data_IF_802963132191
#
_entry.id   IF_802963132191
#
_cell.length_a   1.000
_cell.length_b   1.000
_cell.length_c   1.000
_cell.angle_alpha   90.00
_cell.angle_beta   90.00
_cell.angle_gamma   90.00
#
_symmetry.space_group_name_H-M   'P 1'
#
loop_
_entity.id
_entity.type
_entity.pdbx_description
1 polymer ?
#
# COMPACT_ATOMS: atom_id res chain seq x y z
N UNK A 1 -14.87 20.83 -1.20
CA UNK A 1 -14.85 19.67 0.13
C UNK A 1 -14.41 20.70 1.89
N UNK A 2 -15.59 21.31 2.29
CA UNK A 2 -15.58 21.50 3.63
C UNK A 2 -16.06 20.29 4.53
N UNK A 3 -15.75 20.19 5.74
CA UNK A 3 -16.20 19.10 6.21
C UNK A 3 -17.44 19.16 6.21
N UNK A 4 -17.85 18.35 6.60
CA UNK A 4 -19.02 17.89 6.44
C UNK A 4 -20.36 17.63 5.16
N UNK A 5 -19.60 18.33 3.76
CA UNK A 5 -19.49 17.47 2.29
C UNK A 5 -19.04 15.97 1.82
N UNK A 6 -18.76 15.31 3.17
CA UNK A 6 -18.29 13.86 2.72
C UNK A 6 -19.73 12.89 1.83
N UNK A 7 -19.49 12.78 1.00
CA UNK A 7 -20.31 11.57 0.13
C UNK A 7 -19.55 10.23 0.12
N UNK A 8 -20.56 9.09 0.62
CA UNK A 8 -20.19 7.65 0.13
C UNK A 8 -20.06 7.27 -1.17
N UNK A 9 -18.89 6.80 -1.03
CA UNK A 9 -18.71 6.52 -2.54
C UNK A 9 -19.32 5.10 -2.91
N UNK A 10 -19.35 4.17 -1.71
CA UNK A 10 -20.47 2.50 -1.99
C UNK A 10 -21.08 2.47 -0.87
N UNK A 11 -22.48 1.97 -0.97
CA UNK A 11 -23.44 1.83 0.11
C UNK A 11 -22.75 0.67 1.26
N UNK A 12 -23.44 0.44 2.09
CA UNK A 12 -23.37 -0.21 3.44
C UNK A 12 -22.93 -2.06 3.15
N UNK A 13 -23.66 -2.33 1.76
CA UNK A 13 -23.27 -4.11 1.52
C UNK A 13 -21.63 -4.09 1.05
N UNK A 14 -20.54 -3.24 0.75
CA UNK A 14 -19.67 -2.94 0.69
C UNK A 14 -18.66 -2.88 1.45
N UNK A 15 -17.73 -3.85 1.81
CA UNK A 15 -16.36 -3.71 3.40
C UNK A 15 -15.58 -3.12 2.33
N UNK A 16 -14.79 -2.05 2.11
CA UNK A 16 -13.84 -1.40 0.92
C UNK A 16 -13.14 -0.88 2.15
N UNK A 17 -11.38 -0.85 2.08
CA UNK A 17 -10.87 -0.09 2.39
C UNK A 17 -10.06 0.75 1.59
N UNK A 18 -9.62 1.84 1.56
CA UNK A 18 -9.28 2.94 0.07
C UNK A 18 -7.70 2.93 0.87
N UNK A 19 -7.27 2.51 -0.37
CA UNK A 19 -5.35 2.90 -0.29
C UNK A 19 -4.94 4.27 -1.33
N UNK A 20 -4.34 4.53 -1.83
CA UNK A 20 -3.57 5.86 -2.43
C UNK A 20 -4.98 5.83 -3.75
N UNK A 21 -5.43 6.83 -4.35
CA UNK A 21 -5.40 7.50 -5.67
C UNK A 21 -4.43 7.61 -6.71
N UNK A 22 -4.71 7.40 -8.11
CA UNK A 22 -4.18 7.34 -8.84
C UNK A 22 -4.42 8.87 -9.38
N UNK A 23 -3.57 9.36 -10.50
CA UNK A 23 -4.22 10.60 -11.27
C UNK A 23 -4.74 10.60 -11.95
N UNK A 24 -5.43 9.51 -12.76
CA UNK A 24 -6.47 9.56 -13.06
C UNK A 24 -7.97 9.79 -12.54
N UNK A 25 -7.94 9.93 -11.14
CA UNK A 25 -8.59 9.70 -10.13
C UNK A 25 -9.72 8.27 -9.53
N UNK A 26 -8.67 6.92 -10.41
CA UNK A 26 -9.18 6.26 -9.49
C UNK A 26 -8.86 5.58 -8.22
N UNK A 27 -9.10 4.81 -7.79
CA UNK A 27 -8.65 4.87 -6.04
C UNK A 27 -8.64 2.65 -6.31
N UNK A 28 -6.64 2.60 -5.88
CA UNK A 28 -6.56 1.62 -4.80
C UNK A 28 -7.41 1.15 -4.02
N UNK A 29 -8.33 0.18 -3.66
CA UNK A 29 -8.97 -0.30 -2.92
C UNK A 29 -8.78 -2.16 -2.53
N UNK A 30 -9.02 -2.30 -1.56
CA UNK A 30 -9.19 -3.56 -1.09
C UNK A 30 -10.70 -4.10 -0.50
N UNK A 31 -11.67 -4.79 -1.11
CA UNK A 31 -12.93 -4.59 -0.92
C UNK A 31 -13.44 -6.18 -0.84
N UNK A 32 -14.23 -6.36 0.08
CA UNK A 32 -15.31 -7.54 -0.01
C UNK A 32 -16.46 -6.95 -0.96
N UNK A 33 -16.32 -7.18 -2.22
CA UNK A 33 -17.26 -6.72 -3.04
C UNK A 33 -18.16 -7.55 -2.88
N UNK A 34 -19.79 -6.88 -3.50
CA UNK A 34 -21.31 -7.78 -3.08
C UNK A 34 -21.06 -9.02 -4.26
N UNK A 35 -20.53 -8.78 -5.48
CA UNK A 35 -20.84 -9.54 -6.38
C UNK A 35 -19.55 -10.29 -6.96
N UNK A 36 -18.64 -9.13 -6.93
CA UNK A 36 -17.03 -9.78 -7.51
C UNK A 36 -15.82 -10.46 -6.36
N UNK A 37 -16.81 -10.24 -5.00
CA UNK A 37 -16.17 -11.43 -4.11
C UNK A 37 -14.81 -9.96 -3.46
N UNK A 38 -13.79 -10.64 -2.08
CA UNK A 38 -12.64 -10.52 -1.80
C UNK A 38 -11.68 -10.10 -3.01
N UNK A 39 -11.05 -9.07 -2.85
CA UNK A 39 -9.84 -8.70 -3.72
C UNK A 39 -9.80 -7.03 -3.78
N UNK A 40 -8.39 -6.49 -4.67
CA UNK A 40 -7.90 -5.54 -4.72
C UNK A 40 -8.59 -4.91 -5.99
N UNK A 41 -8.82 -3.75 -5.91
CA UNK A 41 -9.59 -3.25 -7.40
C UNK A 41 -8.68 -1.79 -7.59
N UNK A 42 -8.64 -1.37 -8.96
CA UNK A 42 -8.56 0.13 -8.93
C UNK A 42 -10.58 0.64 -9.19
N UNK A 43 -11.05 1.30 -8.28
CA UNK A 43 -12.50 1.93 -8.08
C UNK A 43 -12.30 3.25 -8.90
N UNK A 44 -13.43 3.31 -9.95
CA UNK A 44 -13.45 4.41 -10.08
C UNK A 44 -14.79 4.92 -10.06
N UNK A 45 -14.55 6.41 -9.26
CA UNK A 45 -15.68 6.95 -8.39
C UNK A 45 -16.78 7.32 -8.88
N UNK A 46 -18.00 6.70 -8.88
CA UNK A 46 -19.01 7.79 -9.41
C UNK A 46 -20.14 8.30 -8.52
N UNK A 47 -20.27 9.25 -7.67
CA UNK A 47 -20.75 10.24 -6.95
C UNK A 47 -22.63 9.77 -6.90
N UNK A 48 -22.80 9.76 -8.45
CA UNK A 48 -24.32 9.80 -8.59
C UNK A 48 -24.58 8.37 -9.06
N UNK A 49 -24.22 7.25 -8.84
CA UNK A 49 -24.76 6.05 -9.10
C UNK A 49 -23.38 4.69 -8.75
N UNK A 50 -23.33 4.02 -9.03
CA UNK A 50 -22.63 2.76 -9.08
C UNK A 50 -21.20 3.00 -9.38
N UNK A 51 -20.22 2.96 -8.16
CA UNK A 51 -18.57 3.00 -8.84
C UNK A 51 -18.47 1.75 -9.62
N UNK A 52 -17.55 1.89 -10.50
CA UNK A 52 -16.55 0.45 -11.26
C UNK A 52 -15.62 0.20 -10.82
N UNK A 53 -15.59 -1.36 -10.59
CA UNK A 53 -14.18 -2.26 -9.94
C UNK A 53 -13.52 -2.65 -11.09
N UNK A 54 -12.23 -2.42 -11.22
CA UNK A 54 -11.55 -3.43 -11.94
C UNK A 54 -10.62 -3.80 -10.96
N UNK A 55 -10.81 -5.46 -11.09
CA UNK A 55 -9.91 -6.50 -10.43
C UNK A 55 -8.37 -6.46 -10.64
N UNK A 56 -7.07 -6.01 -9.56
CA UNK A 56 -5.96 -6.28 -9.77
C UNK A 56 -5.72 -7.80 -9.91
N UNK A 57 -4.97 -8.23 -11.03
CA UNK A 57 -4.27 -9.36 -10.69
C UNK A 57 -3.22 -9.58 -9.53
N UNK A 58 -3.20 -10.23 -8.76
CA UNK A 58 -1.80 -10.35 -8.19
C UNK A 58 -1.73 -11.62 -7.46
N UNK A 59 -0.36 -12.52 -7.97
CA UNK A 59 -0.45 -14.01 -7.37
C UNK A 59 -0.75 -13.86 -5.46
N UNK A 60 0.28 -13.09 -5.27
CA UNK A 60 0.20 -12.85 -3.73
C UNK A 60 -1.00 -12.48 -2.80
N UNK A 61 -2.13 -12.03 -3.30
CA UNK A 61 -3.60 -12.06 -2.85
C UNK A 61 -4.14 -12.82 -2.65
N UNK A 62 -3.36 -14.19 -3.41
CA UNK A 62 -4.50 -15.37 -3.38
C UNK A 62 -3.91 -16.32 -2.68
N UNK A 63 -2.88 -15.49 -2.02
CA UNK A 63 -1.85 -16.70 -0.50
C UNK A 63 -1.93 -16.06 1.10
N UNK A 64 -2.50 -14.60 0.72
CA UNK A 64 -2.35 -13.66 1.68
C UNK A 64 -2.81 -12.57 1.41
N UNK A 65 -2.70 -11.42 2.42
CA UNK A 65 -3.26 -9.67 2.93
C UNK A 65 -1.99 -8.77 2.52
N UNK A 66 -2.28 -8.22 1.19
CA UNK A 66 -1.59 -6.99 0.60
C UNK A 66 -2.24 -5.78 1.93
N UNK A 67 -1.43 -4.96 2.91
CA UNK A 67 -2.14 -4.00 3.45
C UNK A 67 -1.05 -3.00 3.29
N UNK A 68 -1.69 -1.52 3.61
CA UNK A 68 -0.96 -0.27 3.53
C UNK A 68 -0.44 0.17 2.19
N UNK A 69 -0.77 -0.57 1.41
CA UNK A 69 0.06 -0.44 -0.19
C UNK A 69 -0.02 1.03 -0.46
N UNK A 70 1.07 1.23 -1.25
CA UNK A 70 1.41 2.33 -1.96
C UNK A 70 1.72 2.73 -3.19
N UNK A 71 1.15 3.60 -3.89
CA UNK A 71 1.79 4.06 -5.06
C UNK A 71 2.72 4.96 -5.85
N UNK A 72 4.14 4.32 -6.41
CA UNK A 72 4.65 5.08 -6.99
C UNK A 72 4.80 6.12 -7.20
N UNK A 73 5.09 7.96 -7.12
CA UNK A 73 4.74 9.06 -8.05
C UNK A 73 4.59 9.14 -9.54
N UNK A 74 5.15 7.99 -10.17
CA UNK A 74 5.03 7.45 -12.02
C UNK A 74 4.11 6.88 -11.99
N UNK A 75 3.36 5.97 -10.88
CA UNK A 75 2.34 4.80 -10.94
C UNK A 75 2.79 3.52 -11.83
N UNK A 76 4.15 3.26 -11.64
CA UNK A 76 4.78 1.90 -12.27
C UNK A 76 5.00 0.94 -11.29
N UNK A 77 4.75 1.21 -9.83
CA UNK A 77 5.27 0.20 -8.39
C UNK A 77 3.76 0.76 -7.54
N UNK A 78 4.52 -0.47 -6.74
CA UNK A 78 3.39 -0.20 -5.25
C UNK A 78 4.69 -0.60 -4.46
N UNK A 79 4.81 -0.17 -3.24
CA UNK A 79 5.08 -0.90 -2.26
C UNK A 79 3.82 -1.14 -0.95
N UNK A 80 3.97 -2.44 -0.50
CA UNK A 80 3.22 -3.09 0.82
C UNK A 80 3.83 -3.85 1.58
N UNK A 81 2.88 -3.88 2.90
CA UNK A 81 2.85 -4.94 3.89
C UNK A 81 2.60 -6.31 3.46
N UNK A 82 3.10 -7.33 3.36
CA UNK A 82 2.62 -8.36 3.04
C UNK A 82 2.22 -9.55 4.93
N UNK A 83 1.31 -10.14 4.71
CA UNK A 83 1.05 -10.91 5.32
C UNK A 83 0.58 -12.53 4.75
N UNK A 84 1.69 -13.31 5.21
CA UNK A 84 1.02 -15.14 4.55
C UNK A 84 -0.18 -15.57 5.43
N UNK A 85 -1.35 -16.14 4.49
CA UNK A 85 -3.10 -16.18 4.98
C UNK A 85 -3.79 -15.03 5.80
N UNK A 86 -4.67 -15.48 5.80
CA UNK A 86 -5.99 -14.82 5.90
C UNK A 86 -6.31 -14.11 7.25
N UNK A 87 -5.63 -14.94 8.11
CA UNK A 87 -5.69 -14.55 9.80
C UNK A 87 -5.09 -13.53 10.34
N UNK A 88 -5.38 -11.91 10.32
CA UNK A 88 -4.83 -10.81 10.43
C UNK A 88 -3.83 -11.02 11.71
N UNK A 89 -2.42 -10.79 11.44
CA UNK A 89 -1.25 -10.52 12.36
C UNK A 89 -0.58 -9.48 11.93
N UNK A 90 -0.24 -8.39 12.97
CA UNK A 90 0.36 -7.67 12.88
C UNK A 90 2.02 -7.72 12.81
N UNK A 91 2.40 -8.55 13.45
CA UNK A 91 3.92 -8.61 13.73
C UNK A 91 4.62 -10.24 12.27
N UNK A 92 5.84 -9.48 12.10
CA UNK A 92 6.29 -10.60 10.90
C UNK A 92 5.57 -10.48 9.77
N UNK A 93 5.51 -9.13 9.35
CA UNK A 93 4.84 -8.96 8.24
C UNK A 93 6.39 -8.64 7.51
N UNK A 94 6.05 -9.34 5.89
CA UNK A 94 7.65 -8.57 5.14
C UNK A 94 6.84 -7.25 3.88
N UNK A 95 7.82 -6.48 3.98
CA UNK A 95 7.93 -5.16 3.25
C UNK A 95 8.04 -5.91 1.57
N UNK A 96 7.10 -5.81 0.69
CA UNK A 96 7.56 -5.92 -0.84
C UNK A 96 7.48 -4.70 -1.55
N UNK A 97 8.31 -4.90 -2.76
CA UNK A 97 7.92 -3.71 -3.86
C UNK A 97 7.88 -4.71 -4.89
N UNK A 98 6.69 -4.34 -5.87
CA UNK A 98 6.85 -4.85 -7.17
C UNK A 98 6.25 -3.91 -8.22
N UNK A 99 5.80 -4.40 -9.24
CA UNK A 99 5.37 -3.22 -10.81
C UNK A 99 3.85 -3.57 -10.64
N UNK A 100 3.79 -2.87 -11.15
CA UNK A 100 1.99 -2.45 -11.43
C UNK A 100 2.00 -2.15 -12.32
N UNK A 101 0.79 -1.88 -13.05
CA UNK A 101 0.16 -1.71 -14.47
C UNK A 101 -1.13 -1.50 -13.72
N UNK A 102 -1.42 0.20 -14.13
CA UNK A 102 -2.73 0.38 -14.11
C UNK A 102 -3.82 0.34 -15.15
N UNK A 103 -2.99 -0.03 -16.50
CA UNK A 103 -4.08 0.15 -17.68
C UNK A 103 -4.35 -0.95 -17.81
N UNK A 104 -3.60 -2.46 -17.64
CA UNK A 104 -4.17 -3.86 -17.34
C UNK A 104 -3.89 -4.00 -15.62
N UNK A 105 -4.72 -4.15 -14.75
CA UNK A 105 -4.77 -3.68 -13.39
C UNK A 105 -4.28 -4.55 -12.91
N UNK A 106 -2.84 -4.95 -12.34
CA UNK A 106 -2.23 -5.87 -12.18
C UNK A 106 -0.94 -5.67 -11.16
N UNK A 107 -0.83 -6.26 -10.62
CA UNK A 107 0.87 -6.15 -9.40
C UNK A 107 1.88 -7.59 -9.55
N UNK A 108 2.83 -7.32 -10.05
CA UNK A 108 3.47 -8.57 -10.23
C UNK A 108 5.04 -8.31 -9.76
N UNK A 109 5.50 -9.67 -10.14
CA UNK A 109 7.59 -9.07 -9.90
C UNK A 109 7.59 -8.37 -8.03
N UNK A 110 6.85 -9.32 -7.44
CA UNK A 110 6.84 -8.48 -5.97
C UNK A 110 8.22 -9.49 -5.53
N UNK A 111 8.95 -7.86 -4.82
CA UNK A 111 10.46 -8.72 -4.38
C UNK A 111 10.39 -7.69 -2.75
N UNK A 112 10.70 -8.91 -2.24
CA UNK A 112 11.12 -8.83 -0.27
C UNK A 112 12.36 -7.63 -0.21
N UNK A 113 11.80 -6.71 0.23
CA UNK A 113 13.01 -4.99 0.47
C UNK A 113 13.31 -5.31 1.80
N UNK A 114 12.67 -5.67 3.02
CA UNK A 114 12.61 -5.58 4.56
C UNK A 114 11.97 -6.88 5.42
N UNK A 115 12.39 -7.49 5.86
CA UNK A 115 11.86 -8.55 6.89
C UNK A 115 11.47 -9.66 6.07
N UNK A 116 12.12 -9.87 4.77
CA UNK A 116 12.68 -11.48 4.11
C UNK A 116 12.54 -12.68 5.04
N UNK A 117 13.23 -12.76 6.56
CA UNK A 117 13.33 -13.79 7.19
C UNK A 117 11.81 -13.92 8.19
N UNK A 118 10.91 -13.09 8.32
CA UNK A 118 9.74 -13.35 8.95
C UNK A 118 9.99 -12.71 10.02
N UNK A 119 10.77 -12.23 10.43
CA UNK A 119 11.43 -12.39 12.38
C UNK A 119 9.78 -10.93 13.00
N UNK A 120 9.84 -11.59 14.27
CA UNK A 120 8.29 -11.43 14.53
C UNK A 120 8.47 -9.97 15.76
N UNK A 121 8.83 -9.57 14.74
CA UNK A 121 8.75 -7.41 15.09
C UNK A 121 7.87 -6.78 13.77
N UNK A 122 7.48 -5.71 13.83
CA UNK A 122 6.69 -5.10 13.74
C UNK A 122 7.23 -4.07 12.59
N UNK A 123 7.39 -3.99 11.02
CA UNK A 123 7.80 -3.84 9.87
C UNK A 123 6.30 -3.23 9.25
N UNK A 124 6.08 -1.81 8.48
CA UNK A 124 4.98 -1.18 8.67
C UNK A 124 5.11 0.23 7.96
N UNK A 125 3.99 0.61 6.90
CA UNK A 125 3.85 1.74 6.43
C UNK A 125 4.83 2.17 5.41
N UNK A 126 5.01 1.32 4.68
CA UNK A 126 6.29 1.64 3.23
C UNK A 126 5.75 2.73 2.97
N UNK A 127 6.35 3.75 2.45
CA UNK A 127 5.89 5.32 1.55
C UNK A 127 6.46 5.46 0.58
N UNK A 128 6.99 5.79 -0.34
CA UNK A 128 7.41 6.50 -1.45
C UNK A 128 8.14 7.86 -1.58
N UNK A 129 9.30 8.35 -1.73
CA UNK A 129 10.06 9.52 -1.63
C UNK A 129 8.96 9.73 -2.95
N UNK A 130 9.04 11.64 -2.94
CA UNK A 130 8.22 12.30 -3.98
C UNK A 130 9.21 11.57 -5.77
N UNK A 131 10.49 11.76 -5.31
CA UNK A 131 11.12 11.45 -6.78
C UNK A 131 10.94 9.91 -7.19
N UNK A 132 10.36 8.76 -5.95
CA UNK A 132 9.89 7.78 -6.59
C UNK A 132 11.92 6.73 -6.59
N UNK A 133 12.22 7.36 -5.86
CA UNK A 133 13.64 6.50 -6.12
C UNK A 133 14.17 5.54 -4.70
N UNK A 134 13.27 6.30 -3.57
CA UNK A 134 13.20 5.37 -2.22
C UNK A 134 12.29 4.93 -1.37
N UNK A 135 11.81 4.18 -0.73
CA UNK A 135 10.83 3.75 0.49
C UNK A 135 11.26 3.92 2.09
N UNK A 136 10.56 5.31 2.95
CA UNK A 136 10.65 5.26 3.75
C UNK A 136 9.92 4.14 4.68
N UNK A 137 10.35 3.41 5.59
CA UNK A 137 9.14 2.61 6.61
C UNK A 137 9.58 2.62 7.89
N UNK A 138 8.83 2.56 8.73
CA UNK A 138 9.18 1.66 9.76
C UNK A 138 9.10 0.37 10.31
N UNK A 139 10.35 0.35 11.20
CA UNK A 139 10.54 -1.45 11.44
C UNK A 139 11.24 -0.83 13.32
N UNK A 140 9.88 -1.35 14.01
CA UNK A 140 10.01 -0.79 15.31
C UNK A 140 11.17 -0.89 16.49
N UNK A 141 12.23 -0.05 16.50
CA UNK A 141 11.59 1.42 17.22
C UNK A 141 11.57 2.29 15.95
N UNK A 142 12.62 2.09 14.78
CA UNK A 142 13.00 3.27 13.88
C UNK A 142 12.34 3.41 12.70
N UNK A 143 12.75 4.29 12.03
CA UNK A 143 12.23 4.47 10.66
C UNK A 143 13.78 4.31 10.29
N UNK A 144 13.75 3.42 8.70
CA UNK A 144 14.70 3.28 7.75
C UNK A 144 14.13 3.82 6.22
N UNK A 145 15.13 4.05 5.55
CA UNK A 145 15.04 4.03 4.15
C UNK A 145 15.57 3.57 3.80
N UNK A 146 14.50 2.44 2.47
CA UNK A 146 15.50 1.42 1.29
C UNK A 146 15.28 2.63 -0.38
N UNK A 147 17.07 2.06 -0.36
CA UNK A 147 16.77 2.56 -1.74
C UNK A 147 17.03 1.80 -3.33
N UNK A 148 16.12 2.47 -3.80
CA UNK A 148 15.71 1.27 -5.30
C UNK A 148 16.93 1.02 -5.80
N UNK A 149 18.24 1.92 -6.19
CA UNK A 149 18.92 1.31 -7.24
C UNK A 149 20.11 0.94 -6.76
N UNK A 150 20.22 0.72 -5.43
CA UNK A 150 21.31 -0.32 -5.49
C UNK A 150 20.90 -0.85 -3.84
N UNK A 151 19.88 -1.40 -3.40
CA UNK A 151 18.67 -1.90 -2.31
C UNK A 151 19.04 -1.87 -1.32
N UNK A 152 20.31 -0.74 -1.27
CA UNK A 152 20.76 -0.30 0.54
C UNK A 152 19.29 0.25 1.11
N UNK A 153 19.72 -0.15 2.73
CA UNK A 153 18.99 0.15 3.65
C UNK A 153 19.59 1.30 4.71
N UNK A 154 19.13 2.69 4.89
CA UNK A 154 19.58 3.43 6.20
C UNK A 154 18.58 3.57 7.34
N UNK A 155 18.90 3.79 8.76
CA UNK A 155 18.48 4.02 9.67
C UNK A 155 18.24 5.69 9.36
N UNK A 156 17.33 6.49 9.17
CA UNK A 156 17.02 7.81 9.24
C UNK A 156 16.31 8.58 10.67
N UNK A 157 15.89 7.79 11.79
CA UNK A 157 15.51 8.02 12.55
C UNK A 157 16.65 8.34 13.80
N UNK A 158 17.14 9.55 14.74
CA UNK A 158 17.90 9.15 15.19
C UNK A 158 18.14 9.82 16.77
N UNK A 159 16.62 9.92 16.86
CA UNK A 159 16.56 10.01 18.80
C UNK A 159 15.57 8.99 19.25
N UNK A 160 14.71 9.06 20.57
CA UNK A 160 13.90 8.85 21.05
C UNK A 160 12.73 9.24 20.67
N UNK A 161 11.70 7.93 19.92
CA UNK A 161 10.60 8.63 19.43
C UNK A 161 9.71 7.69 19.01
N UNK A 162 8.32 7.20 19.15
CA UNK A 162 7.37 6.79 19.03
C UNK A 162 7.48 7.18 16.86
N UNK A 163 8.05 6.37 16.42
CA UNK A 163 8.23 7.05 14.82
C UNK A 163 7.36 5.60 13.72
N UNK A 164 5.72 5.88 14.55
CA UNK A 164 4.83 4.78 13.49
C UNK A 164 4.19 6.22 12.08
N UNK A 165 4.04 5.85 11.43
CA UNK A 165 3.13 6.28 10.47
C UNK A 165 4.02 6.96 9.29
N UNK A 166 5.34 6.61 9.24
CA UNK A 166 6.27 7.45 8.16
C UNK A 166 5.36 8.09 6.99
N UNK A 167 5.83 9.32 6.79
CA UNK A 167 5.00 9.69 5.56
C UNK A 167 6.61 10.94 4.92
N UNK A 168 6.44 11.12 3.78
CA UNK A 168 7.61 11.86 3.13
C UNK A 168 7.73 13.36 2.72
N UNK A 169 6.14 13.98 3.17
CA UNK A 169 5.84 15.38 2.87
C UNK A 169 7.65 15.99 3.34
N UNK A 170 8.49 16.34 4.19
CA UNK A 170 9.90 16.51 4.49
C UNK A 170 10.96 15.67 4.50
N UNK A 171 11.28 14.69 3.76
CA UNK A 171 11.78 13.87 3.46
C UNK A 171 13.65 14.73 2.74
N UNK A 172 14.36 14.24 3.55
CA UNK A 172 16.00 15.00 3.16
C UNK A 172 15.97 14.91 1.99
N UNK A 173 16.34 15.94 0.87
CA UNK A 173 16.63 15.92 -0.87
C UNK A 173 17.79 15.05 -1.15
#
# INVERSE_FOLDING_TARGET
>A
GKPGEERPLTDMHYHTWAYPCLKDGRILVQSAHPTLGWGYYLMTPNPDGEPKFERIECEMATRGILDRVSISPDETKVCFEYQKGFKHDMIGRTLYVAEFDPAKPAITDAKPFANAEGARRWFAYPRWTPDGKAIVYHASPSLYMYFLEDGSTVQVSTGEGDYRYPHCERTPK
#
